data_IF_762000383504
#
_entry.id   IF_762000383504
#
_cell.length_a   1.000
_cell.length_b   1.000
_cell.length_c   1.000
_cell.angle_alpha   90.00
_cell.angle_beta   90.00
_cell.angle_gamma   90.00
#
_symmetry.space_group_name_H-M   'P 1'
#
loop_
_entity.id
_entity.type
_entity.pdbx_description
1 polymer ?
#
# COMPACT_ATOMS: atom_id res chain seq x y z
N UNK A 1 -5.34 11.31 22.78
CA UNK A 1 -6.18 12.71 23.43
C UNK A 1 -6.65 11.69 25.24
N UNK A 2 -6.60 12.30 25.61
CA UNK A 2 -6.41 11.89 27.43
C UNK A 2 -8.49 12.49 27.70
N UNK A 3 -9.08 11.62 28.16
CA UNK A 3 -10.36 12.02 28.94
C UNK A 3 -10.26 12.79 30.02
N UNK A 4 -10.80 13.52 30.23
CA UNK A 4 -11.41 14.34 31.65
C UNK A 4 -11.31 13.62 32.32
N UNK A 5 -11.55 13.40 33.75
CA UNK A 5 -12.27 12.96 34.68
C UNK A 5 -13.79 12.40 34.85
N UNK A 6 -14.38 13.36 34.42
CA UNK A 6 -15.77 13.40 34.15
C UNK A 6 -16.28 12.52 32.76
N UNK A 7 -15.37 12.46 31.73
CA UNK A 7 -15.24 12.19 30.78
C UNK A 7 -15.06 10.43 30.71
N UNK A 8 -14.11 10.08 32.11
CA UNK A 8 -13.80 8.42 32.25
C UNK A 8 -14.85 8.28 33.13
N UNK A 9 -15.49 8.85 33.81
CA UNK A 9 -16.80 8.50 35.19
C UNK A 9 -17.79 8.44 34.34
N UNK A 10 -18.55 8.78 32.80
CA UNK A 10 -19.28 8.72 31.84
C UNK A 10 -19.36 7.60 31.31
N UNK A 11 -18.06 7.51 30.83
CA UNK A 11 -17.60 6.33 29.53
C UNK A 11 -17.82 4.79 30.61
N UNK A 12 -17.05 4.68 31.89
CA UNK A 12 -17.20 3.78 32.98
C UNK A 12 -18.70 3.57 33.17
N UNK A 13 -19.32 4.32 33.68
CA UNK A 13 -21.05 3.92 33.08
C UNK A 13 -21.60 3.51 32.28
N UNK A 14 -21.55 3.86 31.28
CA UNK A 14 -21.81 3.51 30.01
C UNK A 14 -21.38 1.97 29.32
N UNK A 15 -20.00 1.62 29.59
CA UNK A 15 -19.57 0.20 29.75
C UNK A 15 -20.41 -0.52 30.46
N UNK A 16 -20.39 -0.14 32.05
CA UNK A 16 -21.00 -0.85 32.90
C UNK A 16 -22.37 -1.25 32.23
N UNK A 17 -23.34 -0.15 32.18
CA UNK A 17 -24.25 -0.42 31.60
C UNK A 17 -24.84 -1.31 30.36
N UNK A 18 -24.02 -1.06 29.73
CA UNK A 18 -23.86 -1.80 28.17
C UNK A 18 -23.15 -3.47 28.49
N UNK A 19 -22.49 -3.36 28.84
CA UNK A 19 -21.66 -4.59 29.04
C UNK A 19 -21.78 -5.20 30.97
N UNK A 20 -22.60 -5.28 31.61
CA UNK A 20 -23.08 -5.56 33.07
C UNK A 20 -21.99 -6.44 33.64
N UNK A 21 -21.04 -7.54 32.61
CA UNK A 21 -20.72 -8.47 33.46
C UNK A 21 -19.46 -8.61 32.65
N UNK A 22 -18.20 -9.43 33.50
CA UNK A 22 -16.71 -9.47 32.86
C UNK A 22 -16.88 -10.49 31.93
N UNK A 23 -17.46 -11.12 31.72
CA UNK A 23 -17.78 -12.24 30.50
C UNK A 23 -18.57 -11.28 29.16
N UNK A 24 -19.42 -10.73 29.03
CA UNK A 24 -19.81 -10.32 28.00
C UNK A 24 -19.10 -8.36 27.63
N UNK A 25 -17.88 -7.89 29.12
CA UNK A 25 -17.27 -6.97 28.31
C UNK A 25 -15.58 -7.26 27.82
N UNK A 26 -15.66 -9.02 28.35
CA UNK A 26 -14.28 -9.89 27.48
C UNK A 26 -14.27 -10.14 26.06
N UNK A 27 -15.85 -10.33 26.11
CA UNK A 27 -16.07 -10.74 24.38
C UNK A 27 -16.15 -9.58 23.69
N UNK A 28 -16.48 -8.78 23.92
CA UNK A 28 -16.89 -7.25 23.10
C UNK A 28 -15.33 -6.95 23.05
N UNK A 29 -14.48 -6.72 24.17
CA UNK A 29 -13.10 -6.97 23.84
C UNK A 29 -12.51 -7.15 22.84
N UNK A 30 -12.58 -8.43 22.97
CA UNK A 30 -11.69 -9.69 22.30
C UNK A 30 -12.67 -8.87 20.35
N UNK A 31 -14.01 -8.83 20.48
CA UNK A 31 -14.04 -8.80 18.98
C UNK A 31 -14.32 -7.52 18.53
N UNK A 32 -13.96 -6.62 19.26
CA UNK A 32 -13.86 -5.14 18.27
C UNK A 32 -12.87 -4.27 18.53
N UNK A 33 -11.91 -4.74 19.79
CA UNK A 33 -10.63 -4.32 20.19
C UNK A 33 -9.68 -5.05 19.21
N UNK A 34 -9.85 -6.06 19.09
CA UNK A 34 -9.15 -7.75 19.24
C UNK A 34 -7.87 -7.40 20.01
N UNK A 35 -8.51 -7.61 21.65
CA UNK A 35 -7.58 -7.67 22.44
C UNK A 35 -7.89 -8.46 23.37
N UNK A 36 -6.88 -8.99 24.53
CA UNK A 36 -7.20 -9.72 25.67
C UNK A 36 -7.62 -9.13 27.10
N UNK A 37 -8.91 -9.32 27.09
CA UNK A 37 -9.04 -8.42 28.53
C UNK A 37 -8.31 -8.72 29.88
N UNK A 38 -8.27 -10.40 29.75
CA UNK A 38 -7.65 -11.04 30.41
C UNK A 38 -6.03 -10.16 30.93
N UNK A 39 -5.05 -9.95 29.64
CA UNK A 39 -3.86 -9.76 29.91
C UNK A 39 -3.99 -8.24 29.77
N UNK A 40 -4.92 -7.45 29.45
CA UNK A 40 -5.05 -6.10 30.02
C UNK A 40 -5.34 -5.95 31.69
N UNK A 41 -6.55 -6.21 31.87
CA UNK A 41 -6.72 -5.78 33.13
C UNK A 41 -7.17 -7.58 34.07
N UNK A 42 -6.05 -8.63 34.84
CA UNK A 42 -5.86 -9.99 34.62
C UNK A 42 -7.39 -10.13 35.80
N UNK A 43 -7.17 -9.03 36.72
CA UNK A 43 -8.11 -9.43 38.32
C UNK A 43 -9.17 -8.18 38.13
N UNK A 44 -10.11 -8.20 39.38
CA UNK A 44 -11.19 -7.80 39.73
C UNK A 44 -12.53 -7.86 39.48
N UNK A 45 -13.53 -7.43 39.40
CA UNK A 45 -15.17 -7.60 39.22
C UNK A 45 -15.19 -6.36 37.94
N UNK A 46 -16.66 -6.41 37.47
CA UNK A 46 -16.90 -5.70 36.31
C UNK A 46 -16.62 -4.04 36.35
N UNK A 47 -17.02 -3.58 37.26
CA UNK A 47 -16.21 -2.21 37.58
C UNK A 47 -14.50 -2.05 37.58
N UNK A 48 -13.91 -3.03 38.37
CA UNK A 48 -12.27 -2.54 37.84
C UNK A 48 -11.68 -2.84 36.72
N UNK A 49 -12.68 -3.87 35.97
CA UNK A 49 -12.03 -4.41 34.57
C UNK A 49 -12.19 -3.63 33.72
N UNK A 50 -13.62 -2.70 33.66
CA UNK A 50 -14.12 -0.97 32.78
C UNK A 50 -13.37 -0.77 33.17
N UNK A 51 -12.70 0.11 34.37
CA UNK A 51 -12.25 1.32 34.54
C UNK A 51 -10.69 1.25 34.45
N UNK A 52 -10.04 0.10 34.46
CA UNK A 52 -8.80 -0.47 34.28
C UNK A 52 -8.45 -0.50 32.28
N UNK A 53 -9.55 -0.91 32.27
CA UNK A 53 -9.32 -1.08 30.50
C UNK A 53 -9.03 0.42 29.99
N UNK A 54 -9.92 1.09 30.82
CA UNK A 54 -10.41 2.86 30.26
C UNK A 54 -9.07 3.20 30.57
N UNK A 55 -8.50 3.03 31.24
CA UNK A 55 -7.29 3.74 31.66
C UNK A 55 -5.93 3.29 30.82
N UNK A 56 -5.90 2.24 30.51
CA UNK A 56 -5.41 0.78 29.60
C UNK A 56 -5.38 1.77 28.29
N UNK A 57 -6.41 1.58 27.77
CA UNK A 57 -6.79 2.60 26.46
C UNK A 57 -5.90 4.01 25.99
N UNK A 58 -6.39 4.87 27.10
CA UNK A 58 -5.52 5.97 27.38
C UNK A 58 -3.96 5.62 27.47
N UNK A 59 -3.52 5.10 28.03
CA UNK A 59 -2.20 5.17 28.38
C UNK A 59 -0.88 4.27 27.07
N UNK A 60 -2.25 3.63 26.28
CA UNK A 60 -1.48 2.72 24.87
C UNK A 60 -2.27 3.48 23.72
N UNK A 61 -2.81 4.53 24.04
CA UNK A 61 -3.37 6.29 22.94
C UNK A 61 -4.80 4.96 22.14
N UNK A 62 -5.34 3.84 22.25
CA UNK A 62 -6.24 3.70 21.67
C UNK A 62 -7.72 3.77 22.20
N UNK A 63 -8.39 4.82 23.17
CA UNK A 63 -8.92 5.31 23.71
C UNK A 63 -10.10 5.35 22.31
N UNK A 64 -9.40 6.05 21.35
CA UNK A 64 -10.83 6.40 20.23
C UNK A 64 -11.78 4.77 19.69
N UNK A 65 -10.55 3.88 19.31
CA UNK A 65 -10.93 2.55 19.05
C UNK A 65 -11.85 1.82 19.88
N UNK A 66 -11.30 1.74 21.58
CA UNK A 66 -12.19 1.29 22.53
C UNK A 66 -14.00 2.28 22.56
N UNK A 67 -13.84 3.39 22.29
CA UNK A 67 -15.05 3.79 22.44
C UNK A 67 -16.03 3.91 21.20
N UNK A 68 -15.63 3.65 19.84
CA UNK A 68 -15.94 3.30 18.70
C UNK A 68 -16.38 1.98 18.83
N UNK A 69 -15.72 1.29 18.79
CA UNK A 69 -16.02 -0.39 18.91
C UNK A 69 -16.87 -1.08 20.19
N UNK A 70 -16.87 -0.35 21.08
CA UNK A 70 -17.95 -0.21 21.93
C UNK A 70 -19.42 -0.04 21.54
N UNK A 71 -19.45 1.45 21.21
CA UNK A 71 -20.86 2.13 20.76
C UNK A 71 -21.41 0.89 19.32
N UNK A 72 -20.12 0.29 18.62
CA UNK A 72 -20.46 -0.59 17.71
C UNK A 72 -20.97 -1.44 18.02
N UNK A 73 -20.74 -2.42 19.27
CA UNK A 73 -21.23 -3.52 19.85
C UNK A 73 -22.75 -3.37 19.94
N UNK A 74 -23.25 -2.10 20.74
CA UNK A 74 -24.26 -1.67 21.53
C UNK A 74 -25.25 -0.37 20.56
N UNK A 75 -25.28 -0.16 19.57
CA UNK A 75 -25.42 1.13 19.17
C UNK A 75 -27.09 1.63 19.50
N UNK A 76 -27.55 1.17 20.16
CA UNK A 76 -28.60 1.29 20.20
C UNK A 76 -28.67 1.98 22.16
N UNK A 77 -27.69 1.19 22.79
CA UNK A 77 -27.55 1.40 24.29
C UNK A 77 -27.74 3.23 24.42
N UNK A 78 -28.50 3.85 25.39
CA UNK A 78 -28.56 5.21 25.37
C UNK A 78 -27.52 5.79 26.23
N UNK A 79 -26.38 5.40 27.25
CA UNK A 79 -25.42 5.93 27.79
C UNK A 79 -24.57 5.59 26.54
N UNK A 80 -24.08 5.24 26.10
CA UNK A 80 -23.06 4.93 25.24
C UNK A 80 -23.42 5.86 23.81
N UNK A 81 -24.46 5.81 23.38
CA UNK A 81 -25.21 6.93 22.25
C UNK A 81 -24.36 8.44 22.99
N UNK A 82 -24.81 8.87 24.51
CA UNK A 82 -24.80 9.93 25.03
C UNK A 82 -23.15 10.31 25.33
N UNK A 83 -22.71 9.16 25.54
CA UNK A 83 -21.27 9.75 25.47
C UNK A 83 -20.87 9.98 24.17
N UNK A 84 -20.87 8.69 23.39
CA UNK A 84 -20.24 9.01 22.18
C UNK A 84 -20.88 10.40 21.42
N UNK A 85 -21.80 10.65 21.47
CA UNK A 85 -22.02 12.15 20.67
C UNK A 85 -21.35 13.26 21.63
N UNK A 86 -21.27 13.35 23.17
CA UNK A 86 -20.60 14.16 24.03
C UNK A 86 -19.05 14.02 23.39
N UNK A 87 -18.63 12.91 23.37
CA UNK A 87 -16.79 12.73 22.85
C UNK A 87 -16.93 13.59 21.35
N UNK A 88 -17.13 13.01 20.24
CA UNK A 88 -17.29 13.32 18.94
C UNK A 88 -17.45 15.20 19.47
N UNK A 89 -18.64 15.79 20.36
CA UNK A 89 -18.02 17.18 20.34
C UNK A 89 -17.38 17.66 21.52
N UNK A 90 -16.28 16.78 21.78
CA UNK A 90 -15.26 17.08 22.56
C UNK A 90 -13.58 17.20 21.63
N UNK A 91 -13.68 15.83 20.81
CA UNK A 91 -13.11 16.02 19.54
C UNK A 91 -13.35 16.99 19.08
N UNK A 92 -14.39 17.63 18.50
CA UNK A 92 -14.43 18.74 17.38
C UNK A 92 -14.19 19.90 18.15
N UNK A 93 -14.55 20.54 19.38
CA UNK A 93 -14.09 21.34 20.28
C UNK A 93 -12.38 21.60 20.48
N UNK A 94 -11.82 20.73 20.98
CA UNK A 94 -10.41 20.44 20.44
C UNK A 94 -9.75 21.34 19.27
N UNK A 95 -10.47 21.43 17.93
CA UNK A 95 -9.62 21.90 17.28
C UNK A 95 -10.50 23.50 17.15
N UNK A 96 -9.60 23.86 17.14
CA UNK A 96 -9.07 25.38 17.18
C UNK A 96 -10.15 26.03 15.81
N UNK A 97 -11.03 26.70 16.06
CA UNK A 97 -12.16 27.11 15.02
C UNK A 97 -11.41 28.29 14.08
N UNK A 98 -9.79 28.94 13.68
CA UNK A 98 -9.66 29.23 13.38
C UNK A 98 -9.06 28.14 11.56
N UNK A 99 -8.73 26.95 11.81
CA UNK A 99 -8.34 26.29 10.82
C UNK A 99 -9.14 25.17 10.65
N UNK A 100 -10.77 24.78 9.74
CA UNK A 100 -11.71 23.94 9.26
C UNK A 100 -10.08 23.29 8.47
N UNK A 101 -9.31 23.68 8.22
CA UNK A 101 -8.11 22.73 6.82
C UNK A 101 -6.66 22.83 7.90
N UNK A 102 -6.66 21.25 8.14
CA UNK A 102 -5.59 21.40 9.02
C UNK A 102 -4.67 20.54 8.23
N UNK A 103 -3.24 20.91 7.48
CA UNK A 103 -2.50 19.81 6.97
C UNK A 103 -1.93 18.67 7.66
N UNK A 104 -2.67 17.88 8.27
CA UNK A 104 -2.43 16.43 8.62
C UNK A 104 -1.16 15.87 7.69
N UNK A 105 0.03 16.14 7.89
CA UNK A 105 0.91 15.66 7.45
C UNK A 105 2.14 16.45 7.41
N UNK A 106 3.66 16.06 7.04
CA UNK A 106 4.43 16.48 5.99
C UNK A 106 4.13 17.66 5.01
N UNK A 107 4.43 19.07 5.03
CA UNK A 107 3.67 20.35 4.20
C UNK A 107 4.03 19.47 2.94
N UNK A 108 2.88 19.12 2.37
CA UNK A 108 2.89 18.51 0.71
C UNK A 108 3.11 20.36 0.35
N UNK A 109 4.00 20.75 -0.73
CA UNK A 109 3.93 21.96 -1.27
C UNK A 109 3.27 21.51 -2.32
N UNK A 110 1.79 22.77 -2.30
CA UNK A 110 1.09 22.79 -2.96
C UNK A 110 1.18 22.97 -4.40
N UNK A 111 1.84 21.68 -4.91
CA UNK A 111 2.35 21.99 -6.60
C UNK A 111 0.89 22.63 -7.50
N UNK A 112 0.67 23.79 -8.11
CA UNK A 112 -0.02 23.25 -9.13
C UNK A 112 -0.82 22.06 -9.84
N UNK A 113 -2.11 22.03 -9.99
CA UNK A 113 -2.76 20.66 -9.96
C UNK A 113 -2.36 20.40 -11.64
N UNK A 114 -1.84 21.46 -11.97
CA UNK A 114 -0.99 21.26 -13.58
C UNK A 114 0.37 20.52 -13.57
N UNK A 115 1.02 20.95 -12.51
CA UNK A 115 2.03 20.00 -12.78
C UNK A 115 2.34 18.44 -12.43
N UNK A 116 1.25 18.55 -11.48
CA UNK A 116 1.26 17.34 -10.97
C UNK A 116 0.76 15.89 -11.75
N UNK A 117 -0.67 16.88 -12.52
CA UNK A 117 -1.31 16.41 -13.51
C UNK A 117 0.16 15.98 -14.69
N UNK A 118 0.92 16.59 -14.85
CA UNK A 118 1.88 16.50 -16.20
C UNK A 118 2.56 15.35 -15.95
N UNK A 119 3.10 15.32 -14.37
CA UNK A 119 4.29 14.48 -13.80
C UNK A 119 3.17 12.99 -13.61
N UNK A 120 1.95 12.82 -13.55
CA UNK A 120 1.00 11.56 -13.76
C UNK A 120 1.35 11.28 -15.19
N UNK A 121 0.64 11.66 -16.07
CA UNK A 121 0.81 11.75 -16.91
C UNK A 121 2.55 10.89 -18.15
N UNK A 122 3.17 11.73 -17.41
CA UNK A 122 5.13 11.01 -17.78
C UNK A 122 4.73 9.98 -16.83
N UNK A 123 4.57 9.75 -15.70
CA UNK A 123 4.49 8.19 -15.73
C UNK A 123 3.81 6.81 -16.05
N UNK A 124 2.63 7.39 -16.78
CA UNK A 124 1.39 6.68 -17.47
C UNK A 124 2.82 6.16 -18.61
N UNK A 125 3.06 7.14 -19.10
CA UNK A 125 3.35 6.70 -20.54
C UNK A 125 4.95 5.74 -20.40
N UNK A 126 5.14 5.31 -19.41
CA UNK A 126 6.34 4.64 -18.73
C UNK A 126 6.02 3.28 -18.57
N UNK A 127 4.85 2.97 -18.02
CA UNK A 127 4.11 1.77 -17.39
C UNK A 127 3.44 1.04 -18.67
N UNK A 128 3.85 -0.12 -18.70
CA UNK A 128 2.85 -1.03 -19.72
C UNK A 128 2.95 -2.33 -19.21
N UNK A 129 2.29 -2.91 -20.12
CA UNK A 129 1.58 -4.64 -19.70
C UNK A 129 2.57 -5.74 -20.24
N UNK A 130 2.89 -6.59 -19.56
CA UNK A 130 3.71 -7.38 -19.82
C UNK A 130 2.47 -8.82 -19.87
N UNK A 131 3.10 -9.48 -21.28
CA UNK A 131 1.82 -10.00 -21.87
C UNK A 131 2.97 -11.04 -22.73
N UNK A 132 1.97 -12.29 -23.52
CA UNK A 132 2.41 -13.19 -24.03
C UNK A 132 2.07 -12.80 -25.49
N UNK A 133 2.76 -13.62 -26.48
CA UNK A 133 2.24 -13.54 -27.94
C UNK A 133 0.51 -13.69 -27.93
N UNK A 134 -0.03 -14.45 -27.20
CA UNK A 134 -1.17 -14.78 -27.28
C UNK A 134 -1.84 -15.43 -26.00
N UNK A 135 -2.27 -14.89 -25.50
CA UNK A 135 -3.06 -14.91 -24.24
C UNK A 135 -3.35 -13.71 -23.52
N UNK A 136 -3.71 -13.93 -21.77
CA UNK A 136 -4.00 -12.82 -21.06
C UNK A 136 -2.58 -11.72 -20.89
N UNK A 137 -2.84 -10.79 -20.47
CA UNK A 137 -1.75 -10.32 -19.62
C UNK A 137 -1.21 -10.66 -18.52
N UNK A 138 0.28 -10.84 -18.38
CA UNK A 138 0.71 -11.86 -17.25
C UNK A 138 1.34 -10.69 -15.86
N UNK A 139 1.17 -9.21 -16.14
CA UNK A 139 1.78 -8.14 -15.04
C UNK A 139 1.51 -7.18 -15.83
N UNK A 140 2.14 -5.86 -14.95
CA UNK A 140 2.56 -4.70 -15.35
C UNK A 140 4.13 -4.79 -15.24
N UNK A 141 4.75 -3.64 -15.97
CA UNK A 141 6.45 -3.40 -15.65
C UNK A 141 6.24 -1.90 -15.98
N UNK A 142 7.34 -1.55 -16.06
CA UNK A 142 7.34 0.26 -16.34
C UNK A 142 9.03 0.09 -16.67
N UNK A 143 9.63 1.51 -17.75
CA UNK A 143 10.76 1.32 -17.70
C UNK A 143 11.61 1.80 -17.20
N UNK A 144 12.67 1.55 -17.16
CA UNK A 144 13.90 2.08 -16.12
C UNK A 144 15.17 2.35 -16.70
N UNK A 145 15.26 2.12 -18.08
CA UNK A 145 16.29 2.79 -19.26
C UNK A 145 15.77 2.77 -20.63
N UNK A 146 16.32 3.54 -21.61
CA UNK A 146 15.69 3.78 -22.33
C UNK A 146 14.93 2.46 -23.41
N UNK A 147 15.44 1.19 -23.10
CA UNK A 147 15.25 -0.68 -23.50
C UNK A 147 15.02 -1.44 -22.60
N UNK A 148 14.72 -1.02 -21.48
CA UNK A 148 15.21 -2.00 -19.94
C UNK A 148 13.61 -1.62 -19.54
N UNK A 149 12.76 -2.76 -19.41
CA UNK A 149 11.41 -3.10 -18.62
C UNK A 149 11.74 -3.66 -16.81
N UNK A 150 11.27 -2.97 -15.75
CA UNK A 150 11.29 -3.53 -14.64
C UNK A 150 9.74 -4.45 -14.42
N UNK A 151 9.74 -5.36 -14.04
CA UNK A 151 8.55 -6.24 -13.10
C UNK A 151 8.88 -7.05 -12.34
N UNK A 152 8.06 -7.95 -11.89
CA UNK A 152 8.56 -9.16 -11.13
C UNK A 152 8.78 -10.08 -11.76
N UNK A 153 9.62 -11.25 -11.11
CA UNK A 153 10.33 -12.65 -11.67
C UNK A 153 9.41 -13.53 -11.76
N UNK A 154 8.50 -13.77 -10.71
CA UNK A 154 6.84 -14.53 -10.72
C UNK A 154 6.21 -14.44 -11.98
N UNK A 155 6.10 -13.32 -12.90
CA UNK A 155 5.60 -12.31 -13.66
C UNK A 155 6.29 -13.32 -15.21
N UNK A 156 7.60 -13.29 -15.05
CA UNK A 156 8.15 -13.90 -16.34
C UNK A 156 8.57 -15.23 -16.00
N UNK A 157 8.22 -16.11 -14.71
CA UNK A 157 8.78 -17.55 -14.03
C UNK A 157 8.42 -18.61 -15.05
N UNK A 158 8.99 -19.55 -15.73
CA UNK A 158 8.45 -20.33 -16.31
C UNK A 158 7.84 -19.80 -17.71
N UNK A 159 8.42 -18.96 -18.28
CA UNK A 159 8.02 -18.36 -19.62
C UNK A 159 9.40 -18.11 -20.93
N UNK A 160 9.16 -18.70 -21.92
CA UNK A 160 10.37 -17.83 -22.72
C UNK A 160 10.40 -16.88 -22.78
N UNK A 161 11.20 -16.07 -22.92
CA UNK A 161 11.54 -14.72 -23.42
C UNK A 161 11.01 -14.16 -24.65
N UNK A 162 11.23 -14.73 -25.34
CA UNK A 162 11.20 -14.55 -27.12
C UNK A 162 9.38 -14.76 -26.72
N UNK A 163 8.84 -15.12 -26.37
CA UNK A 163 7.40 -15.09 -26.23
C UNK A 163 6.59 -14.03 -25.66
N UNK A 164 7.35 -13.22 -24.83
CA UNK A 164 7.23 -12.06 -24.15
C UNK A 164 7.20 -11.15 -24.95
N UNK A 165 6.03 -9.98 -24.69
CA UNK A 165 5.72 -8.76 -25.08
C UNK A 165 5.69 -7.60 -24.24
N UNK A 166 5.78 -6.51 -23.74
CA UNK A 166 5.23 -5.18 -23.47
C UNK A 166 5.10 -3.98 -24.07
N UNK A 167 3.80 -4.14 -23.96
CA UNK A 167 2.73 -3.01 -24.49
C UNK A 167 2.82 -1.94 -23.58
N UNK A 168 3.21 -0.63 -24.24
CA UNK A 168 3.24 0.49 -23.75
C UNK A 168 1.64 1.30 -24.57
N UNK A 169 1.44 2.25 -23.94
CA UNK A 169 0.36 3.05 -24.32
C UNK A 169 -1.47 2.86 -24.99
N UNK A 170 -1.34 1.40 -23.90
CA UNK A 170 -2.79 0.69 -24.36
C UNK A 170 -4.30 1.28 -23.76
N UNK A 171 -4.70 2.18 -24.43
CA UNK A 171 -5.76 3.08 -24.11
C UNK A 171 -7.45 2.29 -24.04
N UNK A 172 -7.97 2.42 -23.13
CA UNK A 172 -9.32 1.70 -23.64
C UNK A 172 -10.01 2.78 -22.79
N UNK A 173 -11.73 3.26 -23.51
CA UNK A 173 -12.23 3.98 -23.58
C UNK A 173 -13.66 3.41 -21.85
N UNK A 174 -14.27 3.83 -21.15
CA UNK A 174 -14.82 3.31 -19.89
C UNK A 174 -15.85 2.65 -20.68
N UNK A 175 -16.19 2.37 -21.58
CA UNK A 175 -17.57 1.67 -21.81
C UNK A 175 -16.65 0.36 -22.67
N UNK A 176 -15.12 0.34 -22.60
CA UNK A 176 -14.19 -0.56 -23.35
C UNK A 176 -14.12 -0.72 -24.69
N UNK A 177 -14.18 0.43 -24.99
CA UNK A 177 -13.65 0.53 -27.17
C UNK A 177 -12.45 0.74 -26.82
N UNK A 178 -11.64 0.23 -27.42
CA UNK A 178 -10.31 0.52 -27.81
C UNK A 178 -10.28 1.40 -28.30
N UNK A 179 -9.34 2.02 -27.56
CA UNK A 179 -9.13 3.91 -28.13
C UNK A 179 -7.96 4.15 -28.57
N UNK A 180 -6.92 3.12 -28.44
CA UNK A 180 -5.61 2.57 -28.50
C UNK A 180 -4.82 1.52 -28.15
N UNK A 181 -4.58 0.81 -29.21
CA UNK A 181 -4.06 -0.42 -28.92
C UNK A 181 -2.57 -0.72 -28.23
N UNK A 182 -2.26 0.44 -28.42
CA UNK A 182 -0.27 0.17 -27.92
C UNK A 182 0.11 -0.09 -28.53
N UNK A 183 1.53 0.17 -28.27
CA UNK A 183 2.91 -0.45 -29.31
C UNK A 183 3.54 -1.64 -28.42
N UNK A 184 3.70 -2.82 -28.99
CA UNK A 184 4.20 -4.00 -28.29
C UNK A 184 5.96 -3.63 -28.64
N UNK A 185 6.39 -4.64 -27.98
CA UNK A 185 8.11 -4.44 -27.77
C UNK A 185 8.30 -6.11 -27.97
N UNK A 186 9.50 -6.88 -28.53
CA UNK A 186 9.70 -8.00 -27.95
C UNK A 186 10.63 -8.16 -26.77
N UNK A 187 10.79 -9.13 -25.75
CA UNK A 187 11.38 -9.38 -24.77
C UNK A 187 12.86 -9.75 -25.21
N UNK A 188 14.13 -9.20 -25.37
CA UNK A 188 15.12 -10.16 -25.84
C UNK A 188 15.88 -10.79 -24.94
N UNK A 189 16.10 -10.10 -24.12
CA UNK A 189 16.52 -11.15 -22.56
C UNK A 189 16.60 -10.44 -20.94
N UNK A 190 16.42 -10.88 -20.32
CA UNK A 190 16.54 -10.99 -19.04
C UNK A 190 18.63 -10.59 -18.22
N UNK A 191 17.95 -9.09 -18.19
CA UNK A 191 19.66 -8.65 -17.71
C UNK A 191 19.64 -9.09 -16.40
N UNK A 192 19.21 -9.09 -15.55
CA UNK A 192 19.17 -9.26 -13.87
C UNK A 192 17.83 -9.45 -13.48
N UNK A 193 17.87 -10.19 -11.94
CA UNK A 193 16.82 -10.75 -11.77
C UNK A 193 17.14 -11.31 -10.10
N UNK A 194 15.79 -11.50 -9.64
CA UNK A 194 15.81 -12.17 -7.91
C UNK A 194 15.00 -12.76 -7.85
N UNK A 195 14.93 -14.41 -7.47
CA UNK A 195 13.32 -14.75 -6.80
C UNK A 195 12.93 -14.54 -6.05
N UNK A 196 11.13 -14.46 -5.85
CA UNK A 196 10.56 -13.98 -4.78
C UNK A 196 11.04 -15.37 -3.37
N UNK A 197 10.89 -14.91 -2.60
CA UNK A 197 10.81 -15.48 -1.01
C UNK A 197 10.02 -16.70 -1.04
N UNK A 198 10.36 -17.65 -1.21
CA UNK A 198 9.63 -19.49 -0.40
C UNK A 198 8.86 -18.68 0.53
N UNK A 199 9.29 -17.95 1.52
CA UNK A 199 8.31 -17.43 3.00
C UNK A 199 7.10 -16.59 2.36
N UNK A 200 7.50 -16.13 1.07
CA UNK A 200 6.14 -15.37 0.43
C UNK A 200 4.70 -16.01 0.33
N UNK A 201 5.28 -17.36 0.25
CA UNK A 201 3.89 -18.29 0.22
C UNK A 201 3.33 -18.90 0.82
N UNK A 202 3.91 -18.72 2.47
CA UNK A 202 3.92 -19.24 3.61
C UNK A 202 2.31 -18.04 4.89
N UNK A 203 1.40 -18.91 5.14
CA UNK A 203 1.33 -17.85 6.53
C UNK A 203 1.08 -18.46 7.66
N UNK A 204 0.94 -18.42 8.80
CA UNK A 204 1.82 -17.32 9.12
C UNK A 204 3.63 -17.36 8.31
N UNK A 205 4.08 -16.45 8.04
CA UNK A 205 5.37 -16.52 7.20
C UNK A 205 6.46 -16.08 8.35
N UNK A 206 7.33 -17.46 8.20
CA UNK A 206 8.15 -18.35 8.96
C UNK A 206 9.62 -17.15 9.34
N UNK A 207 10.17 -15.98 8.43
CA UNK A 207 10.72 -14.94 8.39
C UNK A 207 10.43 -14.17 7.16
N UNK A 208 11.50 -12.83 7.21
CA UNK A 208 11.51 -12.05 6.16
C UNK A 208 12.01 -12.47 5.00
N UNK A 209 11.50 -12.22 4.10
CA UNK A 209 12.68 -12.44 2.80
C UNK A 209 14.27 -11.81 2.81
N UNK A 210 15.06 -12.39 2.01
CA UNK A 210 16.33 -11.80 2.00
C UNK A 210 16.43 -10.92 1.18
N UNK A 211 17.76 -10.27 0.99
CA UNK A 211 18.40 -9.44 0.11
C UNK A 211 18.37 -10.12 -1.80
N UNK A 212 18.63 -11.46 -1.09
CA UNK A 212 18.38 -12.02 -2.54
C UNK A 212 16.83 -13.09 -2.94
N UNK A 213 16.22 -12.41 -2.60
CA UNK A 213 14.19 -12.82 -2.57
C UNK A 213 13.81 -11.57 -2.68
N UNK A 214 14.07 -10.68 -4.02
CA UNK A 214 13.16 -9.67 -3.97
C UNK A 214 12.78 -9.04 -5.35
N UNK A 215 11.90 -10.64 -5.62
CA UNK A 215 10.95 -11.01 -7.14
C UNK A 215 11.18 -9.75 -8.30
N UNK A 216 12.39 -9.78 -8.66
CA UNK A 216 12.67 -8.66 -9.40
C UNK A 216 13.12 -9.47 -10.81
N UNK A 217 13.00 -8.80 -11.76
CA UNK A 217 13.25 -9.03 -13.31
C UNK A 217 13.26 -7.58 -14.15
N UNK A 218 14.47 -7.34 -14.56
CA UNK A 218 15.25 -6.42 -15.30
C UNK A 218 14.86 -6.78 -17.01
N UNK A 219 14.23 -6.39 -17.79
CA UNK A 219 13.74 -7.19 -19.12
C UNK A 219 14.57 -6.06 -20.46
N UNK A 220 15.28 -6.57 -20.97
CA UNK A 220 15.76 -5.53 -22.00
C UNK A 220 14.61 -5.80 -23.60
N UNK A 221 13.95 -5.15 -24.13
CA UNK A 221 13.29 -5.13 -25.41
C UNK A 221 14.06 -4.90 -26.42
N UNK A 222 13.54 -5.33 -27.71
CA UNK A 222 13.99 -4.78 -29.05
C UNK A 222 13.65 -3.24 -29.24
N UNK A 223 14.63 -2.16 -29.96
CA UNK A 223 14.62 -0.86 -30.06
C UNK A 223 14.84 -0.38 -29.04
N UNK A 224 14.04 1.32 -28.72
CA UNK A 224 14.56 1.97 -27.43
C UNK A 224 13.13 2.68 -27.55
N UNK A 225 12.01 2.09 -26.66
CA UNK A 225 11.03 2.76 -26.47
C UNK A 225 11.12 4.25 -25.59
N UNK A 226 11.87 3.98 -24.75
CA UNK A 226 12.21 5.53 -23.87
C UNK A 226 12.54 6.56 -24.40
N UNK A 227 13.36 6.23 -25.85
CA UNK A 227 13.54 7.43 -27.04
C UNK A 227 12.60 8.03 -27.93
N UNK A 228 11.20 7.16 -27.46
CA UNK A 228 10.15 7.42 -28.09
C UNK A 228 9.74 8.63 -27.74
N UNK A 229 9.12 9.37 -29.16
CA UNK A 229 7.92 10.80 -28.85
C UNK A 229 6.74 9.73 -28.66
N UNK A 230 5.91 10.78 -27.68
CA UNK A 230 4.47 10.18 -27.07
C UNK A 230 4.18 11.29 -27.12
N UNK A 231 2.86 11.73 -27.80
CA UNK A 231 2.59 13.00 -27.81
C UNK A 231 3.67 14.48 -28.10
N UNK A 232 3.95 14.99 -26.99
CA UNK A 232 5.00 15.86 -26.92
C UNK A 232 6.08 16.56 -26.91
N UNK A 233 6.21 14.86 -25.80
CA UNK A 233 7.45 14.83 -25.01
C UNK A 233 8.23 13.36 -25.60
N UNK A 234 9.68 13.29 -24.82
CA UNK A 234 9.67 12.10 -24.70
C UNK A 234 9.38 11.24 -23.77
N UNK A 235 9.22 9.69 -24.01
CA UNK A 235 8.59 8.73 -23.33
C UNK A 235 9.49 8.57 -22.10
N UNK A 236 10.96 8.95 -22.14
CA UNK A 236 11.70 8.67 -20.94
C UNK A 236 11.50 7.40 -20.14
N UNK A 237 11.92 7.47 -18.99
CA UNK A 237 12.44 6.38 -17.51
C UNK A 237 12.20 6.64 -16.42
N UNK A 238 11.84 6.21 -16.00
CA UNK A 238 11.53 5.93 -14.40
C UNK A 238 13.11 5.23 -13.18
N UNK A 239 13.83 6.72 -13.00
CA UNK A 239 15.51 5.94 -12.69
C UNK A 239 14.47 5.02 -10.92
N UNK A 240 15.78 4.23 -10.40
CA UNK A 240 15.45 3.85 -9.30
C UNK A 240 15.95 4.73 -8.72
N UNK A 241 15.55 5.19 -7.05
CA UNK A 241 16.27 6.37 -6.17
C UNK A 241 17.40 5.59 -5.65
N UNK A 242 18.77 5.99 -5.40
CA UNK A 242 20.01 5.94 -5.00
C UNK A 242 19.66 5.64 -2.78
N UNK A 243 18.83 6.21 -2.92
CA UNK A 243 18.66 7.18 -1.67
C UNK A 243 17.32 6.33 -1.02
N UNK A 244 17.02 5.61 0.10
CA UNK A 244 15.77 5.76 0.39
C UNK A 244 14.68 6.62 0.74
N UNK A 245 13.65 6.23 -0.33
CA UNK A 245 12.36 7.32 0.10
C UNK A 245 11.77 6.99 1.28
N UNK A 246 11.40 8.29 1.97
CA UNK A 246 10.72 7.89 3.53
C UNK A 246 9.78 8.04 3.07
N UNK A 247 9.57 6.87 3.86
CA UNK A 247 7.86 6.33 3.70
C UNK A 247 7.23 6.76 5.71
N UNK A 248 6.50 6.74 5.22
CA UNK A 248 5.47 7.29 6.97
C UNK A 248 4.71 6.64 6.44
N UNK A 249 3.82 6.23 7.99
CA UNK A 249 2.80 5.42 7.82
C UNK A 249 1.46 6.20 7.86
N UNK A 250 0.16 6.23 6.96
CA UNK A 250 -0.66 6.92 6.90
C UNK A 250 -0.54 7.72 5.79
N UNK A 251 0.76 8.16 5.34
CA UNK A 251 1.04 8.96 3.65
C UNK A 251 0.46 8.40 2.67
N UNK A 252 -0.36 8.67 1.80
CA UNK A 252 -0.68 8.34 0.71
C UNK A 252 -0.08 7.39 -0.58
N UNK A 253 -0.26 5.76 -0.71
CA UNK A 253 0.44 4.99 -1.20
C UNK A 253 -0.20 5.11 -3.02
N UNK A 254 0.80 5.59 -3.91
CA UNK A 254 -0.36 5.39 -5.15
C UNK A 254 0.46 4.33 -6.58
N UNK A 255 -0.15 3.73 -6.79
CA UNK A 255 -0.03 2.70 -7.72
C UNK A 255 -0.79 3.02 -9.16
N UNK A 256 0.06 2.81 -10.13
CA UNK A 256 0.24 2.51 -11.59
C UNK A 256 -0.07 1.54 -12.36
N UNK A 257 -1.58 1.05 -12.74
CA UNK A 257 -0.85 -0.65 -12.87
C UNK A 257 -1.89 -1.02 -14.09
N UNK A 258 -1.91 -2.10 -14.46
CA UNK A 258 -3.00 -2.66 -15.47
C UNK A 258 -3.80 -4.16 -14.99
N UNK A 259 -4.65 -4.38 -13.69
CA UNK A 259 -5.57 -5.12 -13.20
C UNK A 259 -6.17 -5.44 -13.62
N UNK A 260 -5.66 -6.65 -13.82
CA UNK A 260 -6.62 -8.75 -14.97
C UNK A 260 -6.15 -8.18 -16.60
N UNK A 261 -5.16 -7.36 -16.72
CA UNK A 261 -4.73 -6.58 -17.95
C UNK A 261 -5.67 -5.57 -19.13
N UNK A 262 -6.56 -5.15 -17.91
CA UNK A 262 -8.21 -4.17 -17.94
C UNK A 262 -6.10 -2.74 -18.36
N UNK A 263 -7.45 -1.27 -18.87
CA UNK A 263 -7.05 -0.01 -19.17
C UNK A 263 -6.09 0.41 -17.63
N UNK A 264 -5.01 0.59 -18.15
CA UNK A 264 -4.23 1.56 -17.01
C UNK A 264 -4.82 2.20 -16.56
N UNK A 265 -4.61 2.08 -14.96
CA UNK A 265 -5.69 2.72 -13.63
C UNK A 265 -4.75 3.17 -12.16
N UNK A 266 -5.05 3.69 -11.80
CA UNK A 266 -4.41 4.30 -10.39
C UNK A 266 -5.19 4.05 -9.56
N UNK A 267 -4.50 3.11 -8.20
CA UNK A 267 -4.77 2.67 -6.62
C UNK A 267 -4.23 3.70 -5.90
N UNK A 268 -5.19 4.20 -5.21
CA UNK A 268 -5.04 5.16 -3.99
C UNK A 268 -5.54 4.64 -2.84
N UNK A 269 -4.23 4.17 -1.91
CA UNK A 269 -4.55 4.25 -0.13
C UNK A 269 -3.44 4.96 0.65
N UNK A 270 -3.14 3.88 1.80
CA UNK A 270 -2.19 4.78 2.80
C UNK A 270 -0.66 3.44 2.58
N UNK A 271 0.58 3.97 2.97
CA UNK A 271 1.45 2.86 3.24
C UNK A 271 1.29 3.12 4.98
N UNK A 272 1.54 1.27 5.29
CA UNK A 272 1.75 0.55 6.32
C UNK A 272 3.06 0.56 6.98
N UNK A 273 3.88 0.86 6.43
CA UNK A 273 5.38 0.82 6.82
C UNK A 273 6.33 0.21 5.89
N UNK A 274 7.56 -0.22 6.43
CA UNK A 274 8.60 -0.89 5.35
C UNK A 274 9.28 -2.20 6.70
N UNK A 275 9.31 -3.13 6.32
CA UNK A 275 10.04 -4.24 6.82
C UNK A 275 11.26 -3.92 7.64
N UNK A 276 11.58 -4.60 8.95
CA UNK A 276 13.25 -4.62 9.61
C UNK A 276 14.19 -5.01 8.42
N UNK A 277 14.00 -5.70 7.24
CA UNK A 277 15.13 -5.86 6.40
C UNK A 277 14.84 -5.42 5.16
N UNK A 278 14.53 -4.48 5.10
CA UNK A 278 13.92 -3.24 3.77
C UNK A 278 13.70 -4.16 2.89
N UNK A 279 13.19 -5.41 3.01
CA UNK A 279 12.65 -5.86 1.99
C UNK A 279 11.44 -5.76 1.57
N UNK A 280 10.80 -5.27 2.27
CA UNK A 280 9.16 -5.58 1.43
C UNK A 280 8.30 -3.85 2.46
N UNK A 281 7.76 -3.43 1.63
CA UNK A 281 7.05 -2.02 1.78
C UNK A 281 5.51 -2.42 1.91
N UNK A 282 4.99 -1.80 3.16
CA UNK A 282 3.23 -2.54 2.95
C UNK A 282 2.52 -1.32 2.83
N UNK A 283 1.23 -2.06 2.30
CA UNK A 283 0.17 -0.79 1.83
C UNK A 283 -1.02 -1.19 1.66
N UNK A 284 -2.22 -0.38 2.02
CA UNK A 284 -3.60 -1.29 1.93
C UNK A 284 -4.51 -0.42 0.47
N UNK A 285 -3.51 -0.27 -0.81
CA UNK A 285 -3.74 -0.21 -1.76
C UNK A 285 -4.45 -1.35 -2.51
N UNK A 286 -5.80 -0.94 -2.92
CA UNK A 286 -6.70 -2.67 -3.77
C UNK A 286 -6.16 -2.47 -4.82
N UNK A 287 -5.33 -3.69 -5.43
CA UNK A 287 -4.56 -4.41 -6.48
C UNK A 287 -5.55 -5.82 -6.95
N UNK A 288 -5.39 -5.76 -8.12
CA UNK A 288 -5.87 -7.41 -8.60
C UNK A 288 -4.52 -7.82 -9.50
N UNK A 289 -5.39 -9.35 -10.03
CA UNK A 289 -4.13 -10.12 -10.33
C UNK A 289 -3.37 -9.18 -11.85
N UNK A 290 -2.34 -9.03 -12.01
CA UNK A 290 -2.52 -8.24 -13.76
C UNK A 290 -1.39 -7.03 -12.50
N UNK A 291 -1.52 -6.44 -11.69
CA UNK A 291 -1.15 -5.35 -11.01
C UNK A 291 0.77 -5.86 -10.28
N UNK A 292 0.83 -7.10 -10.30
CA UNK A 292 2.28 -7.69 -10.29
C UNK A 292 3.22 -6.60 -10.96
N UNK A 293 4.20 -6.49 -10.82
CA UNK A 293 5.31 -5.29 -11.30
C UNK A 293 4.86 -3.85 -11.79
N UNK A 294 3.96 -3.58 -10.97
CA UNK A 294 3.66 -1.94 -10.82
C UNK A 294 4.17 -1.01 -10.16
N UNK A 295 4.96 -0.22 -10.53
CA UNK A 295 5.47 1.16 -9.85
C UNK A 295 4.31 1.60 -8.36
N UNK A 296 5.06 1.78 -7.28
CA UNK A 296 4.39 2.40 -6.67
C UNK A 296 5.22 4.14 -6.15
N UNK A 297 4.31 4.91 -6.08
CA UNK A 297 4.72 6.17 -5.63
C UNK A 297 4.11 6.82 -4.18
N UNK A 298 5.12 7.64 -3.69
CA UNK A 298 4.60 8.86 -2.55
C UNK A 298 3.59 9.48 -3.18
N UNK A 299 2.73 10.60 -2.46
CA UNK A 299 1.76 11.53 -3.30
C UNK A 299 2.39 12.21 -3.60
N UNK A 300 3.95 12.99 -3.90
CA UNK A 300 4.58 13.47 -4.92
C UNK A 300 5.16 13.04 -5.82
N UNK A 301 4.54 11.76 -5.72
CA UNK A 301 5.17 10.67 -7.36
C UNK A 301 6.69 10.90 -7.19
N UNK A 302 7.35 10.30 -6.37
CA UNK A 302 8.71 9.66 -6.22
C UNK A 302 8.38 8.50 -6.05
N UNK A 303 9.17 7.36 -6.78
CA UNK A 303 9.21 5.73 -6.79
C UNK A 303 9.89 5.13 -5.60
N UNK A 304 9.11 4.48 -4.75
CA UNK A 304 9.27 3.84 -3.50
C UNK A 304 9.25 2.63 -3.86
N UNK A 305 8.52 1.96 -4.70
CA UNK A 305 8.20 0.24 -4.65
C UNK A 305 7.82 -0.61 -6.03
N UNK A 306 8.25 -1.61 -5.87
CA UNK A 306 7.66 -2.03 -7.09
C UNK A 306 6.83 -3.08 -6.62
N UNK A 307 5.49 -3.13 -6.65
CA UNK A 307 4.12 -3.99 -6.28
C UNK A 307 4.52 -5.36 -6.43
N UNK A 308 4.34 -6.13 -5.46
CA UNK A 308 4.89 -7.60 -5.38
C UNK A 308 3.94 -8.49 -5.33
N UNK A 309 3.05 -8.31 -3.92
CA UNK A 309 1.88 -9.20 -3.82
C UNK A 309 0.59 -8.67 -3.80
N UNK A 310 -0.16 -9.20 -3.67
CA UNK A 310 -2.11 -9.22 -3.83
C UNK A 310 -2.48 -10.30 -4.35
N UNK A 311 -1.60 -11.51 -4.42
CA UNK A 311 -2.07 -12.56 -5.37
C UNK A 311 -2.88 -13.85 -4.92
N UNK A 312 -3.88 -14.38 -5.35
CA UNK A 312 -4.71 -15.11 -4.57
C UNK A 312 -4.01 -16.85 -4.22
N UNK A 313 -2.97 -16.49 -3.76
CA UNK A 313 -1.97 -17.53 -3.15
C UNK A 313 -1.78 -16.83 -1.84
N UNK A 314 -2.10 -15.62 -1.57
CA UNK A 314 -1.92 -15.02 -0.15
C UNK A 314 -3.11 -15.14 0.63
N UNK A 315 -3.27 -15.86 1.79
CA UNK A 315 -4.64 -15.64 2.25
C UNK A 315 -5.21 -14.11 2.35
N UNK A 316 -6.33 -13.69 2.87
CA UNK A 316 -6.62 -12.27 2.58
C UNK A 316 -6.42 -11.95 4.48
N UNK A 317 -5.87 -12.47 5.32
CA UNK A 317 -6.07 -12.60 6.62
C UNK A 317 -4.59 -11.57 6.86
N UNK A 318 -4.14 -10.97 5.66
CA UNK A 318 -2.89 -9.47 5.89
C UNK A 318 -3.75 -8.32 5.73
N UNK A 319 -4.92 -8.26 5.40
CA UNK A 319 -5.22 -7.08 4.80
C UNK A 319 -4.27 -6.35 4.24
N UNK A 320 -3.50 -6.23 3.86
CA UNK A 320 -2.82 -4.89 3.49
C UNK A 320 -1.72 -5.98 1.75
N UNK A 321 -1.32 -5.15 0.91
CA UNK A 321 -0.26 -5.58 0.21
C UNK A 321 1.16 -5.21 0.41
N UNK A 322 2.00 -5.82 -0.53
CA UNK A 322 3.44 -5.34 -0.13
C UNK A 322 3.58 -5.02 -1.76
N UNK A 323 5.10 -4.46 -1.59
CA UNK A 323 6.05 -4.37 -2.53
C UNK A 323 7.32 -4.02 -2.20
N UNK A 324 7.94 -3.97 -3.24
CA UNK A 324 10.08 -4.18 -3.02
C UNK A 324 10.53 -2.88 -3.29
N UNK A 325 11.34 -2.51 -2.30
CA UNK A 325 12.00 -1.13 -2.05
C UNK A 325 12.79 -1.01 -3.53
N UNK A 326 12.38 -0.04 -3.84
CA UNK A 326 13.22 0.55 -5.38
C UNK A 326 14.68 0.58 -5.39
N UNK A 327 14.73 1.01 -3.95
CA UNK A 327 16.41 1.58 -3.28
C UNK A 327 16.96 0.32 -3.38
N UNK A 328 16.62 -0.47 -2.44
CA UNK A 328 17.19 -2.20 -2.19
C UNK A 328 17.14 -2.57 -3.23
N UNK A 329 16.45 -2.91 -4.69
CA UNK A 329 16.74 -2.96 -5.58
C UNK A 329 18.28 -2.79 -6.36
N UNK A 330 18.18 -1.35 -6.64
CA UNK A 330 19.41 -0.75 -6.86
C UNK A 330 20.76 -1.05 -6.33
N UNK A 331 20.96 -1.09 -5.21
CA UNK A 331 21.61 -1.45 -3.86
C UNK A 331 22.35 -3.25 -4.54
N UNK A 332 21.05 -4.10 -4.41
CA UNK A 332 21.52 -5.27 -4.88
C UNK A 332 21.93 -5.44 -6.24
N UNK A 333 21.79 -4.71 -7.06
CA UNK A 333 22.87 -4.98 -8.75
C UNK A 333 23.64 -4.81 -8.24
N UNK A 334 24.43 -5.05 -9.76
CA UNK A 334 26.23 -5.68 -9.84
C UNK A 334 26.46 -4.16 -10.94
N UNK A 335 27.95 -3.46 -10.60
CA UNK A 335 28.34 -2.67 -11.52
C UNK A 335 27.91 -2.78 -13.03
N UNK A 336 28.20 -4.02 -13.10
CA UNK A 336 27.81 -4.11 -14.83
C UNK A 336 26.48 -4.07 -15.28
N UNK A 337 25.45 -4.45 -14.41
CA UNK A 337 24.10 -4.03 -14.44
C UNK A 337 23.63 -2.73 -14.36
N UNK A 338 24.58 -2.19 -13.28
CA UNK A 338 24.15 -0.73 -13.30
C UNK A 338 24.64 -0.17 -14.33
N UNK A 339 25.78 -0.15 -15.08
CA UNK A 339 26.59 0.34 -16.00
C UNK A 339 25.36 0.19 -17.65
N UNK A 340 25.05 -0.59 -17.83
CA UNK A 340 24.25 -1.60 -19.04
C UNK A 340 22.92 -0.56 -18.68
N UNK A 341 22.51 -0.15 -17.56
CA UNK A 341 21.33 0.76 -17.32
C UNK A 341 21.88 2.17 -17.25
N UNK A 342 22.61 2.76 -17.66
CA UNK A 342 22.77 4.01 -17.52
C UNK A 342 23.15 4.52 -16.42
N UNK A 343 23.44 3.76 -15.19
CA UNK A 343 23.75 4.52 -13.61
C UNK A 343 24.66 4.35 -13.18
N UNK A 344 25.47 5.41 -13.30
CA UNK A 344 26.52 5.55 -12.32
C UNK A 344 26.69 5.47 -10.61
#
# INVERSE_FOLDING_TARGET
MELDGAERDELLLALLGAFPSVEELRRVVANVCHRDLELLVPRGGPRERASGLILRAESEGWTRELVTGMHGAQPRHPRLNRFMQGYLASVQRSVPRRSLERIVGPTWEQGAADGWRKRLSAIERRVCRVEPVVGASLGTGFLVSRDVVLTNFHVIENRLLESLRVRFDHKVLPDRTLLQPGRQYVVKRCIARSPYSPADLMHPRPREAMASELDYAFLQVEGAPGDEQVEDAPRGWLELPEEPTPIIPGQLALIVQHPEGQPMSVALDEFLGVNASRTRVSYRTSTSPGSSGAPCFTQELRLVALHHSGGPRMPSAMGHNEGIPTDTIRHGLSPEVKALLGWT
#
